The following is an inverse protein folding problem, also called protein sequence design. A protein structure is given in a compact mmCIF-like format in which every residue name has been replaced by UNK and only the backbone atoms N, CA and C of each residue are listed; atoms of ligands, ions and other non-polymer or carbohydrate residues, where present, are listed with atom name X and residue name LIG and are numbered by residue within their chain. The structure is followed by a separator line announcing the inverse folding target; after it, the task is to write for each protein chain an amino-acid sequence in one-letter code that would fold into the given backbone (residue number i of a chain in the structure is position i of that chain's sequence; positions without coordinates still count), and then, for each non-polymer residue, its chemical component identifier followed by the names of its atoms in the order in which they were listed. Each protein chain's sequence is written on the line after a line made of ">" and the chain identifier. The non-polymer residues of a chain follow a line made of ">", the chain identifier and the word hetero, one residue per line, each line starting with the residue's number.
data_IF_522888269549
#
_entry.id   IF_522888269549
#
_cell.length_a   1.000
_cell.length_b   1.000
_cell.length_c   1.000
_cell.angle_alpha   90.00
_cell.angle_beta   90.00
_cell.angle_gamma   90.00
#
_symmetry.space_group_name_H-M   'P 1'
#
loop_
_entity.id
_entity.type
_entity.pdbx_description
1 polymer ?
#
# COMPACT_ATOMS: atom_id res chain seq x y z
N UNK A 1 15.88 17.45 -13.19
CA UNK A 1 15.11 16.72 -13.12
C UNK A 1 14.83 16.92 -11.59
N UNK A 2 13.24 17.19 -11.72
CA UNK A 2 12.43 17.07 -10.56
C UNK A 2 12.21 15.70 -9.50
N UNK A 3 12.82 15.79 -9.00
CA UNK A 3 12.33 14.25 -8.25
C UNK A 3 10.90 14.36 -7.57
N UNK A 4 10.02 13.07 -7.43
CA UNK A 4 8.98 13.22 -6.86
C UNK A 4 8.87 12.27 -5.82
N UNK A 5 7.74 11.77 -5.01
CA UNK A 5 7.43 11.22 -4.12
C UNK A 5 6.23 10.09 -3.95
N UNK A 6 6.50 8.96 -3.85
CA UNK A 6 5.10 8.20 -3.33
C UNK A 6 5.75 7.50 -2.13
N UNK A 7 4.32 6.84 -1.46
CA UNK A 7 5.12 6.52 -0.05
C UNK A 7 4.84 4.80 -0.23
N UNK A 8 5.75 4.57 0.85
CA UNK A 8 5.72 2.95 0.55
C UNK A 8 4.78 2.29 1.70
N UNK A 9 3.51 1.23 1.07
CA UNK A 9 2.59 0.88 1.94
C UNK A 9 3.19 0.46 3.41
N UNK A 10 2.55 0.62 4.12
CA UNK A 10 3.09 0.20 5.26
C UNK A 10 2.10 -1.32 5.69
N UNK A 11 3.16 -2.75 5.68
CA UNK A 11 2.33 -3.75 5.35
C UNK A 11 2.93 -4.63 4.19
N UNK A 12 3.69 -3.61 3.62
CA UNK A 12 4.83 -4.26 2.19
C UNK A 12 5.79 -5.03 2.42
N UNK A 13 6.00 -6.64 2.16
CA UNK A 13 7.03 -6.99 2.66
C UNK A 13 8.31 -6.74 2.02
N UNK A 14 9.60 -6.07 2.66
CA UNK A 14 10.47 -5.85 2.30
C UNK A 14 11.49 -5.88 1.23
N UNK A 15 11.18 -7.11 0.82
CA UNK A 15 11.24 -8.10 -0.69
C UNK A 15 10.43 -7.83 -2.12
N UNK A 16 9.55 -6.91 -1.98
CA UNK A 16 8.45 -6.46 -2.83
C UNK A 16 9.25 -4.74 -2.52
N UNK A 17 9.50 -4.41 -1.71
CA UNK A 17 9.90 -3.26 -1.86
C UNK A 17 11.06 -2.80 -2.61
N UNK A 18 12.26 -4.05 -2.54
CA UNK A 18 13.44 -4.26 -3.00
C UNK A 18 13.65 -4.09 -4.62
N UNK A 19 12.28 -4.86 -5.29
CA UNK A 19 12.24 -5.34 -6.09
C UNK A 19 11.58 -4.03 -7.06
N UNK A 20 10.61 -3.72 -6.73
CA UNK A 20 10.15 -2.02 -6.88
C UNK A 20 11.25 -0.92 -6.99
N UNK A 21 12.09 -1.17 -6.12
CA UNK A 21 13.05 -0.32 -6.11
C UNK A 21 14.23 -0.24 -7.14
N UNK A 22 14.45 -1.79 -7.46
CA UNK A 22 15.58 -2.22 -8.65
C UNK A 22 14.75 -2.29 -9.88
N UNK A 23 13.48 -2.54 -10.10
CA UNK A 23 12.66 -2.82 -11.59
C UNK A 23 12.37 -1.32 -12.11
N UNK A 24 11.75 -0.13 -11.21
CA UNK A 24 11.41 1.26 -11.35
C UNK A 24 12.54 2.07 -11.19
N UNK A 25 14.05 2.18 -10.39
CA UNK A 25 14.93 2.85 -10.29
C UNK A 25 14.49 3.53 -9.42
N UNK A 26 14.00 3.15 -8.63
CA UNK A 26 13.65 4.34 -7.20
C UNK A 26 14.57 4.46 -6.01
N UNK A 27 14.71 5.51 -5.23
CA UNK A 27 15.35 5.58 -4.32
C UNK A 27 14.41 5.20 -3.07
N UNK A 28 14.52 4.34 -1.60
CA UNK A 28 13.98 4.70 -0.62
C UNK A 28 14.84 6.16 0.02
N UNK A 29 13.73 6.68 0.44
CA UNK A 29 13.70 8.10 1.53
C UNK A 29 13.12 7.30 2.74
N UNK A 30 13.64 8.11 4.21
CA UNK A 30 12.67 8.16 5.49
C UNK A 30 12.73 9.45 5.76
N UNK A 31 11.69 9.89 6.16
CA UNK A 31 11.05 11.05 7.08
C UNK A 31 11.82 11.13 8.41
N UNK A 32 11.87 12.37 8.73
CA UNK A 32 12.37 12.63 10.44
C UNK A 32 11.37 11.72 11.21
N UNK A 33 9.82 12.15 10.44
CA UNK A 33 8.70 11.00 11.40
C UNK A 33 8.73 9.39 11.24
N UNK A 34 9.96 9.07 10.60
CA UNK A 34 9.80 7.27 10.25
C UNK A 34 8.97 6.98 8.97
N UNK A 35 8.34 8.22 7.97
CA UNK A 35 7.72 7.13 7.38
C UNK A 35 8.80 7.00 5.83
N UNK A 36 8.26 5.74 5.31
CA UNK A 36 8.91 5.24 4.12
C UNK A 36 8.41 6.09 2.82
N UNK A 37 9.30 6.60 1.73
CA UNK A 37 8.84 6.92 0.82
C UNK A 37 9.72 6.22 -0.73
N UNK A 38 9.54 6.04 -1.60
CA UNK A 38 9.73 6.05 -2.91
C UNK A 38 10.12 7.19 -3.26
N UNK A 39 11.38 7.49 -3.89
CA UNK A 39 12.17 8.74 -4.78
C UNK A 39 12.53 8.23 -6.17
N UNK A 40 11.86 8.84 -7.05
CA UNK A 40 12.12 8.74 -8.76
C UNK A 40 11.56 9.81 -9.63
N UNK A 41 11.94 9.60 -11.11
CA UNK A 41 11.13 10.74 -12.14
C UNK A 41 9.48 10.09 -11.78
N UNK A 42 9.18 11.06 -12.42
CA UNK A 42 7.05 11.15 -12.64
C UNK A 42 6.72 9.67 -12.76
N UNK A 43 7.36 9.29 -14.33
CA UNK A 43 6.86 8.14 -15.37
C UNK A 43 7.47 6.93 -14.57
N UNK A 44 8.49 6.84 -13.87
CA UNK A 44 9.03 5.72 -13.51
C UNK A 44 7.81 4.96 -11.98
N UNK A 45 7.46 6.79 -10.97
CA UNK A 45 6.41 6.75 -10.08
C UNK A 45 5.29 6.23 -10.50
N UNK A 46 4.90 6.58 -11.61
CA UNK A 46 3.53 5.82 -12.49
C UNK A 46 3.50 4.77 -12.88
N UNK A 47 4.52 4.45 -13.14
CA UNK A 47 4.78 2.65 -13.76
C UNK A 47 4.45 1.53 -12.29
N UNK A 48 5.36 2.57 -11.44
CA UNK A 48 5.59 1.19 -9.82
C UNK A 48 4.23 1.80 -9.26
N UNK A 49 3.21 2.48 -9.31
CA UNK A 49 1.98 2.52 -9.15
C UNK A 49 0.87 1.40 -9.28
N UNK A 50 1.29 1.13 -10.30
CA UNK A 50 0.36 -0.25 -11.18
C UNK A 50 1.53 -1.46 -10.67
N UNK A 51 2.67 -1.60 -10.23
CA UNK A 51 3.13 -3.14 -10.00
C UNK A 51 1.76 -3.56 -8.92
N UNK A 52 2.35 -4.88 -9.11
CA UNK A 52 0.81 -5.75 -8.32
C UNK A 52 1.71 -6.23 -6.79
N UNK A 53 1.37 -5.81 -5.89
CA UNK A 53 1.70 -6.17 -4.65
C UNK A 53 0.89 -6.74 -3.93
N UNK A 54 1.47 -7.45 -2.65
CA UNK A 54 0.42 -8.25 -1.53
C UNK A 54 1.43 -7.11 -0.11
N UNK A 55 -0.17 -6.54 0.41
CA UNK A 55 -0.03 -6.12 1.68
C UNK A 55 -0.90 -6.50 2.83
N UNK A 56 0.17 -6.58 3.95
CA UNK A 56 -0.66 -6.99 5.13
C UNK A 56 -1.66 -6.17 5.54
N UNK A 57 -3.05 -6.40 5.86
CA UNK A 57 -3.55 -5.56 6.50
C UNK A 57 -3.72 -5.10 7.90
N UNK A 58 -4.01 -3.27 8.16
CA UNK A 58 -3.81 -2.84 9.46
C UNK A 58 -4.38 -3.81 10.36
N UNK A 59 -3.80 -4.34 11.51
CA UNK A 59 -4.74 -4.38 12.82
C UNK A 59 -6.25 -3.85 13.17
N UNK A 60 -7.84 -5.02 13.35
CA UNK A 60 -8.43 -3.96 13.75
C UNK A 60 -9.76 -3.70 12.78
N UNK A 61 -9.47 -3.81 11.55
CA UNK A 61 -10.48 -3.87 10.68
C UNK A 61 -11.72 -5.39 10.98
N UNK A 62 -13.07 -5.21 10.74
CA UNK A 62 -13.84 -6.10 10.48
C UNK A 62 -13.50 -6.94 9.82
N UNK A 63 -14.31 -8.24 9.77
CA UNK A 63 -14.50 -9.05 7.86
C UNK A 63 -15.36 -8.13 7.30
N UNK A 64 -16.35 -7.91 7.98
CA UNK A 64 -17.27 -7.11 7.14
C UNK A 64 -16.79 -5.81 6.07
N UNK A 65 -16.32 -4.86 6.97
CA UNK A 65 -14.94 -3.80 6.74
C UNK A 65 -13.99 -4.72 5.07
N UNK A 66 -13.17 -5.54 5.40
CA UNK A 66 -12.78 -5.69 4.56
C UNK A 66 -13.10 -6.39 3.25
N UNK A 67 -14.02 -7.30 3.78
CA UNK A 67 -15.18 -7.21 2.85
C UNK A 67 -15.74 -6.63 1.34
N UNK A 68 -15.65 -5.24 2.06
CA UNK A 68 -16.49 -4.28 1.64
C UNK A 68 -15.45 -3.55 1.00
N UNK A 69 -14.20 -3.46 1.35
CA UNK A 69 -12.86 -2.92 0.19
C UNK A 69 -12.75 -3.87 -0.11
N UNK A 70 -12.92 -4.91 -0.41
CA UNK A 70 -12.91 -5.70 -1.75
C UNK A 70 -13.71 -5.49 -3.03
N UNK A 71 -15.21 -5.39 -2.53
CA UNK A 71 -15.76 -5.50 -3.41
C UNK A 71 -16.35 -3.93 -4.24
N UNK A 72 -15.59 -2.80 -3.71
CA UNK A 72 -15.58 -1.75 -3.46
C UNK A 72 -13.95 -1.09 -4.87
N UNK A 73 -12.87 -2.03 -4.43
CA UNK A 73 -11.54 -1.86 -5.22
C UNK A 73 -11.38 -2.91 -5.82
N UNK A 74 -10.37 -2.59 -6.71
CA UNK A 74 -9.94 -3.68 -7.64
C UNK A 74 -8.56 -4.22 -7.36
N UNK A 75 -8.87 -5.48 -5.66
CA UNK A 75 -8.32 -5.99 -5.24
C UNK A 75 -8.42 -7.42 -4.31
N UNK A 76 -7.67 -7.95 -4.30
CA UNK A 76 -8.33 -9.54 -3.36
C UNK A 76 -7.52 -9.88 -1.90
N UNK A 77 -9.15 -10.16 -1.13
CA UNK A 77 -7.65 -10.79 0.08
C UNK A 77 -7.33 -12.09 -0.25
N UNK A 78 -5.81 -12.12 0.10
CA UNK A 78 -5.06 -13.27 0.49
C UNK A 78 -4.96 -13.62 2.11
N UNK A 79 -4.65 -14.77 2.31
CA UNK A 79 -4.11 -15.14 3.60
C UNK A 79 -2.54 -15.56 3.63
N UNK A 80 -1.73 -15.03 4.73
CA UNK A 80 -0.65 -15.13 4.67
C UNK A 80 0.29 -15.27 6.07
N UNK A 81 0.85 -15.67 6.80
CA UNK A 81 1.46 -16.35 8.02
C UNK A 81 1.73 -14.89 8.63
N UNK A 82 1.69 -13.73 8.15
CA UNK A 82 1.20 -12.72 8.85
C UNK A 82 0.32 -11.73 9.00
N UNK A 83 -1.04 -13.07 8.38
CA UNK A 83 -2.29 -11.93 9.14
C UNK A 83 -2.96 -12.23 7.19
N UNK A 84 -4.15 -11.52 7.29
CA UNK A 84 -5.16 -11.05 5.94
C UNK A 84 -4.07 -10.48 5.11
N UNK A 85 -3.98 -10.28 3.87
CA UNK A 85 -3.65 -9.63 3.24
C UNK A 85 -4.34 -8.73 1.71
N UNK A 86 -4.04 -7.72 1.19
CA UNK A 86 -5.02 -7.14 -0.20
C UNK A 86 -3.65 -7.61 -0.89
N UNK A 87 -4.07 -7.90 -2.52
CA UNK A 87 -3.15 -8.25 -3.31
C UNK A 87 -3.97 -7.69 -4.24
N UNK A 88 -2.91 -6.54 -5.63
CA UNK A 88 -3.42 -5.90 -6.51
C UNK A 88 -2.55 -5.36 -6.99
N UNK A 89 -2.86 -3.50 -7.76
CA UNK A 89 -2.11 -2.69 -7.94
C UNK A 89 -1.79 -1.98 -6.48
N UNK A 90 -0.74 -1.59 -6.78
CA UNK A 90 -0.16 -0.42 -5.33
C UNK A 90 -1.31 0.41 -5.14
N UNK A 91 -1.54 1.04 -6.19
CA UNK A 91 -2.41 2.29 -6.35
C UNK A 91 -3.58 1.72 -5.72
N UNK A 92 -4.96 0.75 -5.85
CA UNK A 92 -5.72 0.26 -5.66
C UNK A 92 -6.10 0.25 -3.94
N UNK A 93 -4.56 -0.91 -3.96
CA UNK A 93 -4.44 -1.05 -2.14
C UNK A 93 -4.07 -0.11 -1.38
N UNK A 94 -3.60 1.09 -1.63
CA UNK A 94 -3.73 2.69 -1.20
C UNK A 94 -4.87 3.06 -1.04
N UNK A 95 -5.71 2.59 -2.02
CA UNK A 95 -7.22 2.98 -2.09
C UNK A 95 -7.91 2.38 -0.80
N UNK A 96 -8.07 1.12 -1.23
CA UNK A 96 -8.99 -0.03 -0.18
C UNK A 96 -8.39 0.01 1.40
N UNK A 97 -6.81 0.61 1.22
CA UNK A 97 -6.23 0.74 2.91
C UNK A 97 -6.76 1.81 3.67
N UNK A 98 -6.45 3.06 2.46
CA UNK A 98 -7.22 4.27 3.00
C UNK A 98 -9.01 4.28 3.44
N UNK A 99 -9.68 3.58 2.72
CA UNK A 99 -11.10 3.50 2.92
C UNK A 99 -11.22 2.34 3.95
N UNK A 100 -10.64 1.11 4.43
CA UNK A 100 -10.50 0.41 5.60
C UNK A 100 -10.28 1.68 6.87
N UNK A 101 -9.56 1.98 7.02
CA UNK A 101 -8.94 3.34 7.63
C UNK A 101 -9.90 4.49 8.25
N UNK A 102 -10.14 4.55 7.46
CA UNK A 102 -11.59 5.88 7.12
C UNK A 102 -12.54 5.27 8.06
N UNK A 103 -13.10 3.95 7.39
CA UNK A 103 -14.10 3.54 8.24
C UNK A 103 -14.25 2.85 9.25
N UNK A 104 -13.36 2.43 10.00
CA UNK A 104 -12.12 2.43 11.20
C UNK A 104 -12.39 3.23 11.92
N UNK A 105 -12.07 4.81 11.57
CA UNK A 105 -11.71 6.22 12.17
C UNK A 105 -13.18 6.59 12.50
N UNK A 106 -14.12 6.24 11.59
CA UNK A 106 -15.74 6.34 11.79
C UNK A 106 -15.94 5.60 12.74
N UNK A 107 -16.33 4.05 13.00
CA UNK A 107 -16.42 3.39 13.82
C UNK A 107 -16.14 3.54 15.74
N UNK A 108 -14.65 4.02 15.36
CA UNK A 108 -14.32 4.40 16.69
C UNK A 108 -14.60 5.42 17.21
N UNK A 109 -14.78 6.64 16.32
CA UNK A 109 -14.81 7.69 16.29
C UNK A 109 -13.57 8.61 17.24
N UNK A 110 -12.61 8.68 16.49
CA UNK A 110 -11.69 8.46 16.66
C UNK A 110 -11.36 10.05 15.67
#
# INVERSE_FOLDING_TARGET
>A
MVKHTMRVLSGMNPRQVDEMISKYHLNMLQTDKGILLFEGELEDLREASKHVVDVVLPPGPTVSEIQDAVGKFDVKLKQSEDGPQLHGRLIDINDAINYIVDTMTERLNL
#
